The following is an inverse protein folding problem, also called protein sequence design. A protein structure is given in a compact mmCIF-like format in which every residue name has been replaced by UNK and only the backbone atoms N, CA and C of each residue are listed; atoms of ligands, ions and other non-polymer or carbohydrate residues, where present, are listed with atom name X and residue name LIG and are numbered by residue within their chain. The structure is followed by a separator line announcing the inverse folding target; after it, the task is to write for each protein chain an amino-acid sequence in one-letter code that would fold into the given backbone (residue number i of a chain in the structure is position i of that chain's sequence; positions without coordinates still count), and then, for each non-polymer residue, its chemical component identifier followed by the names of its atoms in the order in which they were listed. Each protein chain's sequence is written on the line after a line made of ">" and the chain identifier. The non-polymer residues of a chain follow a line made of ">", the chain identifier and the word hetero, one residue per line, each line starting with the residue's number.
data_IF_842525853700
#
_entry.id   IF_842525853700
#
_cell.length_a   1.000
_cell.length_b   1.000
_cell.length_c   1.000
_cell.angle_alpha   90.00
_cell.angle_beta   90.00
_cell.angle_gamma   90.00
#
_symmetry.space_group_name_H-M   'P 1'
#
loop_
_entity.id
_entity.type
_entity.pdbx_description
1 polymer ?
#
# COMPACT_ATOMS: atom_id res chain seq x y z
N UNK A 1 -9.47 -40.31 11.75
CA UNK A 1 -8.51 -40.99 11.05
C UNK A 1 -9.17 -40.25 9.37
N UNK A 2 -9.88 -40.17 8.73
CA UNK A 2 -10.24 -39.50 7.60
C UNK A 2 -10.97 -38.07 8.26
N UNK A 3 -11.86 -37.68 8.87
CA UNK A 3 -11.90 -36.54 9.35
C UNK A 3 -10.90 -35.51 9.84
N UNK A 4 -10.18 -36.08 10.55
CA UNK A 4 -9.07 -35.04 10.77
C UNK A 4 -8.18 -34.60 10.03
N UNK A 5 -7.91 -35.95 8.93
CA UNK A 5 -6.83 -34.93 7.57
C UNK A 5 -8.10 -34.74 6.40
N UNK A 6 -9.42 -34.35 6.65
CA UNK A 6 -10.09 -34.00 6.37
C UNK A 6 -10.13 -31.84 6.53
N UNK A 7 -10.41 -32.00 7.90
CA UNK A 7 -9.80 -30.21 8.58
C UNK A 7 -8.37 -29.91 8.49
N UNK A 8 -7.63 -30.91 8.64
CA UNK A 8 -6.22 -30.40 8.44
C UNK A 8 -5.74 -29.52 6.94
N UNK A 9 -6.80 -30.20 5.81
CA UNK A 9 -6.61 -29.65 4.55
C UNK A 9 -7.16 -28.43 4.41
N UNK A 10 -8.51 -28.39 5.04
CA UNK A 10 -9.58 -27.05 5.22
C UNK A 10 -8.82 -25.80 5.98
N UNK A 11 -7.74 -26.63 7.45
CA UNK A 11 -7.23 -25.40 7.93
C UNK A 11 -6.08 -24.78 7.04
N UNK A 12 -5.51 -25.44 6.41
CA UNK A 12 -4.42 -25.62 5.26
C UNK A 12 -4.85 -24.14 4.40
N UNK A 13 -6.06 -24.87 3.15
CA UNK A 13 -6.45 -23.98 2.21
C UNK A 13 -6.68 -22.35 2.76
N UNK A 14 -7.20 -22.27 4.23
CA UNK A 14 -7.59 -21.00 4.73
C UNK A 14 -6.45 -20.37 5.13
N UNK A 15 -5.78 -20.97 6.10
CA UNK A 15 -3.90 -20.06 6.34
C UNK A 15 -3.22 -19.83 5.47
N UNK A 16 -3.84 -20.46 3.80
CA UNK A 16 -2.86 -19.99 2.45
C UNK A 16 -3.58 -18.93 1.68
N UNK A 17 -5.10 -19.02 2.23
CA UNK A 17 -5.42 -17.34 1.80
C UNK A 17 -5.46 -16.31 2.52
N UNK A 18 -5.41 -16.43 3.98
CA UNK A 18 -5.12 -15.46 4.63
C UNK A 18 -3.42 -14.95 4.23
N UNK A 19 -2.65 -15.66 4.22
CA UNK A 19 -1.10 -15.64 3.77
C UNK A 19 -1.43 -15.06 2.50
N UNK A 20 -2.35 -14.85 1.78
CA UNK A 20 -2.14 -14.28 -0.02
C UNK A 20 -2.79 -12.92 0.53
N UNK A 21 -3.77 -13.06 1.23
CA UNK A 21 -4.44 -11.31 1.76
C UNK A 21 -3.51 -10.67 1.65
N UNK A 22 -2.99 -11.09 3.14
CA UNK A 22 -1.66 -10.38 4.00
C UNK A 22 -0.39 -10.14 3.04
N UNK A 23 -0.19 -10.74 1.87
CA UNK A 23 0.73 -9.70 0.91
C UNK A 23 -0.01 -9.06 -0.20
N UNK A 24 -1.02 -8.92 -0.53
CA UNK A 24 -1.93 -8.19 -1.02
C UNK A 24 -1.85 -7.18 -0.58
N UNK A 25 -2.25 -7.42 0.87
CA UNK A 25 -2.24 -6.12 1.55
C UNK A 25 -0.87 -5.12 2.24
N UNK A 26 0.07 -5.75 1.73
CA UNK A 26 1.24 -5.02 2.36
C UNK A 26 1.80 -4.98 0.59
N UNK A 27 1.79 -5.31 -0.54
CA UNK A 27 1.65 -4.63 -2.01
C UNK A 27 1.08 -3.59 -2.37
N UNK A 28 -0.28 -3.27 -1.79
CA UNK A 28 -1.04 -2.27 -2.09
C UNK A 28 -0.53 -1.37 -1.16
N UNK A 29 0.09 -1.31 0.56
CA UNK A 29 0.28 -0.40 0.96
C UNK A 29 1.38 0.17 0.49
N UNK A 30 2.43 -0.78 0.06
CA UNK A 30 3.36 -0.15 -0.77
C UNK A 30 3.47 0.78 -1.89
N UNK A 31 2.37 0.40 -2.30
CA UNK A 31 1.86 1.04 -3.43
C UNK A 31 1.12 2.50 -2.91
N UNK A 32 0.91 2.49 -2.33
CA UNK A 32 -0.20 3.79 -1.81
C UNK A 32 1.31 4.56 -1.47
N UNK A 33 2.51 3.86 -0.69
CA UNK A 33 3.31 5.33 0.12
C UNK A 33 4.24 5.70 -1.22
N UNK A 34 4.31 4.50 -2.07
CA UNK A 34 4.80 5.20 -3.66
C UNK A 34 4.44 6.06 -3.86
N UNK A 35 3.18 6.03 -4.43
CA UNK A 35 2.30 7.26 -5.43
C UNK A 35 2.09 8.86 -4.25
N UNK A 36 1.82 8.46 -2.40
CA UNK A 36 2.38 9.52 -2.00
C UNK A 36 3.46 9.96 -2.12
N UNK A 37 4.59 9.63 -2.12
CA UNK A 37 5.90 10.25 -2.42
C UNK A 37 6.07 10.74 -4.02
N UNK A 38 5.60 10.16 -5.02
CA UNK A 38 5.51 10.64 -6.11
C UNK A 38 4.51 12.00 -6.12
N UNK A 39 3.64 11.85 -5.60
CA UNK A 39 2.53 13.18 -5.55
C UNK A 39 3.13 14.32 -4.97
N UNK A 40 3.54 14.37 -3.61
CA UNK A 40 4.74 15.06 -3.01
C UNK A 40 5.71 16.17 -3.66
N UNK A 41 6.56 15.39 -4.64
CA UNK A 41 7.77 15.76 -5.49
C UNK A 41 6.77 16.41 -6.43
N UNK A 42 5.85 16.28 -7.08
CA UNK A 42 4.78 16.77 -8.24
C UNK A 42 4.47 17.87 -7.68
N UNK A 43 3.95 17.86 -6.77
CA UNK A 43 3.33 19.31 -5.90
C UNK A 43 4.69 20.08 -5.89
N UNK A 44 6.03 19.77 -5.15
CA UNK A 44 7.07 20.49 -5.01
C UNK A 44 7.47 20.94 -6.04
N UNK A 45 7.75 20.48 -7.22
CA UNK A 45 7.89 20.71 -8.33
C UNK A 45 7.08 22.19 -9.17
N UNK A 46 5.77 21.34 -9.22
CA UNK A 46 4.97 22.42 -9.38
C UNK A 46 4.97 23.89 -9.08
N UNK A 47 5.19 23.96 -7.47
CA UNK A 47 5.44 24.95 -6.88
C UNK A 47 6.56 26.26 -6.81
N UNK A 48 8.05 25.19 -7.28
CA UNK A 48 9.27 25.28 -7.50
C UNK A 48 8.96 26.52 -9.30
N UNK A 49 8.42 25.67 -9.78
CA UNK A 49 8.06 26.37 -11.44
C UNK A 49 7.29 27.15 -11.60
N UNK A 50 6.05 27.28 -10.40
CA UNK A 50 4.51 28.38 -10.43
C UNK A 50 4.57 29.57 -9.64
N UNK A 51 6.05 29.42 -8.75
CA UNK A 51 6.35 29.75 -7.31
C UNK A 51 5.08 30.74 -6.73
N UNK A 52 4.47 29.93 -6.40
CA UNK A 52 3.17 29.69 -5.94
C UNK A 52 3.21 28.03 -4.87
N UNK A 53 3.06 28.62 -3.49
CA UNK A 53 2.36 27.34 -2.37
C UNK A 53 0.86 27.02 -3.13
N UNK A 54 1.29 25.95 -3.42
CA UNK A 54 0.20 24.89 -3.63
C UNK A 54 -0.43 23.98 -2.43
N UNK A 55 0.56 23.66 -1.62
CA UNK A 55 -0.22 22.90 -0.25
C UNK A 55 -0.27 23.62 1.13
N UNK A 56 0.09 24.86 0.58
CA UNK A 56 -0.78 26.17 2.07
C UNK A 56 0.44 25.87 3.12
N UNK A 57 1.62 25.68 2.99
CA UNK A 57 2.68 25.13 4.13
C UNK A 57 3.59 26.40 4.32
N UNK A 58 3.19 27.87 3.55
CA UNK A 58 4.10 28.76 3.15
C UNK A 58 5.54 28.83 2.46
N UNK A 59 5.58 27.39 2.34
CA UNK A 59 7.03 27.40 1.64
C UNK A 59 6.77 27.38 0.02
N UNK A 60 7.89 27.40 -0.54
CA UNK A 60 7.53 27.01 -2.01
C UNK A 60 8.95 26.23 -2.18
N UNK A 61 8.67 24.64 -2.68
CA UNK A 61 9.72 23.96 -2.34
C UNK A 61 9.56 22.43 -2.19
#
# INVERSE_FOLDING_TARGET
>A
MLWDLIQQFQLGEARNRASSMEERVAFLEGRVERNDKVLVELIKYLEQRDKRDLDGDGSIG
#
